data_IF_427139966225
#
_entry.id   IF_427139966225
#
_cell.length_a   1.000
_cell.length_b   1.000
_cell.length_c   1.000
_cell.angle_alpha   90.00
_cell.angle_beta   90.00
_cell.angle_gamma   90.00
#
_symmetry.space_group_name_H-M   'P 1'
#
loop_
_entity.id
_entity.type
_entity.pdbx_description
1 polymer ?
#
# COMPACT_ATOMS: atom_id res chain seq x y z
N UNK A 1 -6.33 25.57 -5.83
CA UNK A 1 -7.25 24.08 -5.52
C UNK A 1 -5.73 23.25 -6.45
N UNK A 2 -5.51 22.35 -5.66
CA UNK A 2 -4.56 21.23 -6.22
C UNK A 2 -5.68 20.30 -6.99
N UNK A 3 -6.39 20.02 -7.99
CA UNK A 3 -7.07 18.49 -8.77
C UNK A 3 -6.21 17.57 -8.55
N UNK A 4 -5.90 16.14 -8.11
CA UNK A 4 -5.38 14.77 -8.66
C UNK A 4 -5.91 15.05 -9.79
N UNK A 5 -4.96 15.50 -10.82
CA UNK A 5 -5.27 15.32 -12.30
C UNK A 5 -4.83 13.55 -12.58
N UNK A 6 -6.14 12.88 -12.76
CA UNK A 6 -6.27 11.39 -13.39
C UNK A 6 -5.09 11.35 -14.54
N UNK A 7 -3.61 11.50 -14.01
CA UNK A 7 -2.82 11.18 -15.38
C UNK A 7 -2.66 9.89 -15.59
N UNK A 8 -2.44 9.70 -17.35
CA UNK A 8 -2.09 8.57 -17.91
C UNK A 8 -0.73 8.73 -16.91
N UNK A 9 -1.19 7.15 -16.41
CA UNK A 9 0.01 6.06 -15.87
C UNK A 9 0.45 5.39 -16.90
N UNK A 10 1.69 5.36 -17.21
CA UNK A 10 2.55 4.64 -17.74
C UNK A 10 2.04 3.20 -18.00
N UNK A 11 0.85 3.24 -19.03
CA UNK A 11 0.29 1.76 -19.80
C UNK A 11 -0.60 0.86 -19.11
N UNK A 12 -1.38 -0.01 -19.67
CA UNK A 12 -1.98 -0.99 -18.96
C UNK A 12 -0.75 -2.19 -18.39
N UNK A 13 0.45 -1.98 -18.60
CA UNK A 13 1.45 -2.81 -18.05
C UNK A 13 1.00 -3.53 -16.76
N UNK A 14 1.07 -3.18 -15.91
CA UNK A 14 0.76 -3.60 -14.53
C UNK A 14 -1.04 -4.11 -14.27
N UNK A 15 -2.11 -4.22 -14.89
CA UNK A 15 -2.90 -4.98 -15.38
C UNK A 15 -2.82 -6.29 -16.02
N UNK A 16 -1.94 -6.35 -17.07
CA UNK A 16 -1.78 -7.28 -17.81
C UNK A 16 -0.78 -8.00 -17.22
N UNK A 17 0.09 -8.48 -16.14
CA UNK A 17 0.76 -8.70 -15.01
C UNK A 17 0.21 -9.34 -13.94
N UNK A 18 -1.51 -9.24 -13.86
CA UNK A 18 -2.27 -10.18 -13.01
C UNK A 18 -3.18 -10.71 -12.78
N UNK A 19 -2.82 -12.01 -13.14
CA UNK A 19 -3.58 -13.17 -13.14
C UNK A 19 -4.29 -13.46 -11.65
N UNK A 20 -4.11 -13.41 -10.60
CA UNK A 20 -5.03 -13.71 -9.42
C UNK A 20 -5.29 -12.64 -9.01
N UNK A 21 -5.68 -12.80 -7.92
CA UNK A 21 -5.92 -11.79 -6.83
C UNK A 21 -4.63 -10.50 -6.35
N UNK A 22 -3.85 -11.68 -5.58
CA UNK A 22 -2.48 -10.93 -5.30
C UNK A 22 -1.31 -11.65 -6.05
N UNK A 23 -0.31 -10.72 -6.72
CA UNK A 23 0.63 -11.05 -6.49
C UNK A 23 1.80 -10.39 -6.39
N UNK A 24 3.26 -10.75 -6.44
CA UNK A 24 4.24 -10.04 -5.93
C UNK A 24 5.13 -10.40 -7.41
N UNK A 25 6.18 -9.59 -7.88
CA UNK A 25 7.36 -9.59 -8.92
C UNK A 25 8.20 -9.75 -8.65
N UNK A 26 9.57 -10.49 -8.93
CA UNK A 26 10.53 -11.19 -9.15
C UNK A 26 11.20 -10.57 -7.52
N UNK A 27 11.91 -9.99 -7.01
CA UNK A 27 12.68 -9.69 -6.01
C UNK A 27 11.51 -9.61 -4.52
N UNK A 28 10.32 -9.43 -4.87
CA UNK A 28 9.39 -9.54 -3.59
C UNK A 28 8.90 -10.79 -2.88
N UNK A 29 9.28 -11.30 -1.71
CA UNK A 29 9.00 -12.35 -1.32
C UNK A 29 7.11 -12.56 -1.79
N UNK A 30 7.24 -13.47 -2.02
CA UNK A 30 5.98 -14.79 -2.03
C UNK A 30 5.07 -14.50 -1.10
N UNK A 31 5.37 -14.66 0.11
CA UNK A 31 4.68 -14.38 1.71
C UNK A 31 4.15 -13.20 1.76
N UNK A 32 4.92 -12.01 1.01
CA UNK A 32 3.93 -10.95 1.12
C UNK A 32 2.86 -10.68 0.79
N UNK A 33 2.75 -11.66 -0.68
CA UNK A 33 1.82 -11.35 -1.24
C UNK A 33 0.47 -12.27 -0.22
N UNK A 34 0.61 -12.73 0.22
CA UNK A 34 -0.28 -13.50 1.11
C UNK A 34 -0.70 -12.71 2.53
N UNK A 35 0.39 -12.09 2.73
CA UNK A 35 0.10 -11.07 4.25
C UNK A 35 -0.71 -10.37 3.24
N UNK A 36 -0.55 -9.49 2.17
CA UNK A 36 -1.22 -8.07 1.78
C UNK A 36 -2.90 -8.97 1.30
N UNK A 37 -3.01 -10.11 0.95
CA UNK A 37 -4.47 -10.64 0.68
C UNK A 37 -5.57 -10.72 1.81
N UNK A 38 -4.37 -10.90 2.96
CA UNK A 38 -5.21 -11.25 4.16
C UNK A 38 -6.07 -10.05 4.53
N UNK A 39 -4.32 -8.87 4.64
CA UNK A 39 -5.12 -7.34 5.05
C UNK A 39 -5.89 -6.88 4.04
N UNK A 40 -5.99 -7.38 2.88
CA UNK A 40 -7.18 -6.79 1.87
C UNK A 40 -8.72 -7.13 2.21
N UNK A 41 -8.69 -8.31 2.66
CA UNK A 41 -10.46 -8.92 3.37
C UNK A 41 -10.30 -7.97 4.89
N UNK A 42 -9.33 -7.92 5.46
CA UNK A 42 -9.86 -7.31 6.96
C UNK A 42 -9.58 -5.65 6.67
N UNK A 43 -9.12 -5.17 5.86
CA UNK A 43 -9.63 -3.92 5.66
C UNK A 43 -11.07 -3.64 4.47
N UNK A 44 -11.68 -4.21 4.38
CA UNK A 44 -12.60 -4.20 3.47
C UNK A 44 -12.45 -3.77 1.66
N UNK A 45 -11.31 -4.49 1.08
CA UNK A 45 -10.39 -4.13 -0.44
C UNK A 45 -10.68 -5.86 -1.01
N UNK A 46 -11.40 -6.73 0.03
CA UNK A 46 -11.05 -7.66 -0.80
C UNK A 46 -12.18 -7.52 -2.10
N UNK A 47 -12.71 -7.10 -3.17
CA UNK A 47 -12.87 -6.63 -4.35
C UNK A 47 -12.04 -6.22 -5.53
N UNK A 48 -10.36 -6.10 -4.51
CA UNK A 48 -9.60 -5.56 -5.15
C UNK A 48 -8.30 -6.19 -5.52
N UNK A 49 -7.55 -5.84 -6.40
CA UNK A 49 -6.55 -7.14 -7.02
C UNK A 49 -5.19 -6.23 -5.90
N UNK A 50 -4.22 -6.40 -5.77
CA UNK A 50 -2.92 -6.09 -5.25
C UNK A 50 -1.83 -6.80 -6.09
N UNK A 51 -0.65 -6.07 -6.33
CA UNK A 51 -0.07 -6.67 -6.78
C UNK A 51 1.48 -5.21 -6.32
N UNK A 52 2.65 -6.20 -5.66
CA UNK A 52 3.69 -6.15 -4.86
C UNK A 52 4.91 -6.24 -5.79
N UNK A 53 5.49 -5.09 -6.02
CA UNK A 53 6.62 -4.55 -7.10
C UNK A 53 7.76 -4.28 -6.58
N UNK A 54 8.89 -4.57 -7.09
CA UNK A 54 10.26 -3.35 -6.75
C UNK A 54 10.25 -2.26 -7.29
N UNK A 55 10.70 -1.44 -6.69
CA UNK A 55 10.95 0.07 -7.23
C UNK A 55 11.84 0.24 -7.73
N UNK A 56 11.96 0.13 -9.48
CA UNK A 56 13.33 0.24 -9.79
C UNK A 56 13.59 2.13 -9.83
N UNK A 57 12.58 3.03 -9.46
CA UNK A 57 13.12 4.22 -9.73
C UNK A 57 13.78 5.00 -8.36
N UNK A 58 14.00 3.65 -7.66
CA UNK A 58 14.89 4.09 -5.84
C UNK A 58 13.87 5.19 -5.25
N UNK A 59 12.74 4.79 -4.72
CA UNK A 59 12.31 5.61 -3.64
C UNK A 59 13.51 6.29 -2.58
N UNK A 60 13.51 7.51 -2.14
CA UNK A 60 14.08 7.86 -1.35
C UNK A 60 14.06 7.72 -0.04
N UNK A 61 15.14 7.58 0.52
CA UNK A 61 15.06 6.90 1.96
C UNK A 61 14.46 8.67 2.84
N UNK A 62 13.51 8.10 3.61
CA UNK A 62 13.27 7.04 5.01
C UNK A 62 12.33 6.18 3.83
N UNK A 63 11.90 6.61 2.66
CA UNK A 63 10.27 6.08 2.43
C UNK A 63 10.92 4.51 1.38
N UNK A 64 10.11 3.62 2.55
CA UNK A 64 10.26 2.14 1.81
C UNK A 64 9.26 1.58 0.79
N UNK A 65 8.35 2.02 0.99
CA UNK A 65 6.76 1.64 -0.17
C UNK A 65 6.20 3.06 -0.82
N UNK A 66 5.42 2.93 -1.96
CA UNK A 66 4.63 3.74 -2.38
C UNK A 66 3.51 2.86 -3.01
N UNK A 67 2.33 3.70 -3.62
CA UNK A 67 1.24 3.23 -3.82
C UNK A 67 0.45 3.91 -4.76
N UNK A 68 0.01 3.03 -6.01
CA UNK A 68 -0.85 3.86 -6.96
C UNK A 68 -1.82 2.69 -7.25
N UNK A 69 -3.16 3.49 -7.64
CA UNK A 69 -4.81 2.84 -7.86
C UNK A 69 -4.83 2.72 -9.34
N UNK A 70 -4.76 1.43 -9.54
CA UNK A 70 -4.77 1.71 -11.29
C UNK A 70 -6.64 1.07 -11.84
N UNK A 71 -6.95 2.07 -12.11
CA UNK A 71 -8.23 1.45 -13.65
C UNK A 71 -8.09 0.56 -13.95
N UNK A 72 -9.10 -0.07 -14.76
CA UNK A 72 -9.41 -1.02 -15.97
C UNK A 72 -9.19 -0.18 -16.90
N UNK A 73 -9.35 1.05 -17.26
CA UNK A 73 -9.24 1.61 -18.29
C UNK A 73 -7.80 2.45 -18.95
N UNK A 74 -6.51 1.96 -17.85
CA UNK A 74 -4.96 1.97 -17.53
C UNK A 74 -4.90 3.53 -16.94
N UNK A 75 -5.97 4.43 -16.32
CA UNK A 75 -5.63 5.56 -15.64
C UNK A 75 -5.37 5.09 -14.31
N UNK A 76 -4.46 5.67 -13.37
CA UNK A 76 -4.74 5.55 -12.04
C UNK A 76 -4.47 6.92 -11.12
N UNK A 77 -4.71 6.84 -10.08
CA UNK A 77 -4.97 7.72 -8.55
C UNK A 77 -3.58 7.18 -7.93
N UNK A 78 -2.57 8.71 -8.04
CA UNK A 78 -1.36 8.63 -7.28
C UNK A 78 -1.72 9.76 -5.76
N UNK A 79 -1.64 9.18 -4.76
CA UNK A 79 -1.33 9.95 -3.82
C UNK A 79 -0.21 10.96 -3.83
N UNK A 80 0.00 11.61 -3.94
CA UNK A 80 1.15 13.08 -3.82
C UNK A 80 0.93 12.93 -2.48
N UNK A 81 1.96 12.24 -1.64
CA UNK A 81 2.21 11.72 -0.08
C UNK A 81 2.49 12.58 0.45
N UNK A 82 1.16 13.80 1.35
CA UNK A 82 1.17 15.20 1.28
C UNK A 82 1.42 14.72 2.87
N UNK A 83 2.43 15.67 4.17
CA UNK A 83 2.74 15.69 5.32
C UNK A 83 1.06 15.99 6.42
N UNK A 84 0.05 16.10 5.53
CA UNK A 84 -1.16 16.33 6.25
C UNK A 84 -2.59 15.45 5.69
N UNK A 85 -3.27 15.09 6.93
CA UNK A 85 -4.62 14.38 6.54
C UNK A 85 -5.01 15.22 5.20
N UNK A 86 -5.88 14.63 4.53
CA UNK A 86 -6.88 14.79 3.51
C UNK A 86 -8.02 14.82 3.72
N UNK A 87 -8.66 16.31 3.49
CA UNK A 87 -9.94 16.67 3.81
C UNK A 87 -10.87 15.58 3.25
N UNK A 88 -12.14 14.73 3.76
CA UNK A 88 -12.72 14.34 3.45
C UNK A 88 -13.43 14.78 1.89
N UNK A 89 -13.76 15.99 1.20
CA UNK A 89 -13.91 16.25 0.25
C UNK A 89 -13.22 16.56 -0.92
N UNK A 90 -12.31 16.20 -0.46
CA UNK A 90 -11.03 15.96 -1.62
C UNK A 90 -11.05 14.87 -2.59
N UNK A 91 -10.47 15.13 -3.86
CA UNK A 91 -10.96 14.61 -4.92
C UNK A 91 -10.84 13.19 -5.08
N UNK A 92 -9.19 12.58 -4.29
CA UNK A 92 -8.75 11.72 -3.90
C UNK A 92 -9.15 10.95 -3.23
N UNK A 93 -10.08 11.46 -1.99
CA UNK A 93 -10.53 10.68 -1.06
C UNK A 93 -12.39 10.36 -2.03
N UNK A 94 -12.64 11.05 -2.54
CA UNK A 94 -13.84 10.93 -3.46
C UNK A 94 -13.98 9.72 -4.35
N UNK A 95 -12.90 9.90 -5.08
CA UNK A 95 -12.81 8.76 -5.86
C UNK A 95 -12.22 7.29 -5.40
N UNK A 96 -11.23 7.23 -4.15
CA UNK A 96 -11.05 6.00 -2.97
C UNK A 96 -11.82 5.53 -3.05
N UNK A 97 -13.10 6.12 -2.03
CA UNK A 97 -13.91 5.84 -1.53
C UNK A 97 -15.65 5.60 -2.39
N UNK A 98 -15.63 6.12 -3.67
CA UNK A 98 -16.21 5.43 -4.90
C UNK A 98 -15.99 3.93 -4.82
N UNK A 99 -14.36 3.61 -4.89
CA UNK A 99 -13.70 2.42 -5.38
C UNK A 99 -13.66 2.38 -6.62
N UNK A 100 -13.47 3.59 -7.59
CA UNK A 100 -13.44 3.57 -8.86
C UNK A 100 -11.96 3.16 -8.98
N UNK A 101 -11.16 1.75 -8.39
CA UNK A 101 -10.15 1.71 -9.09
C UNK A 101 -10.53 -0.08 -8.61
N UNK A 102 -9.35 -0.95 -9.71
CA UNK A 102 -9.57 -2.48 -9.40
C UNK A 102 -7.68 -3.16 -9.31
N UNK A 103 -7.37 -2.38 -9.43
CA UNK A 103 -5.51 -2.68 -8.93
C UNK A 103 -5.20 -1.90 -8.14
N UNK A 104 -4.53 -2.15 -6.83
CA UNK A 104 -3.81 -1.71 -5.99
C UNK A 104 -2.48 -1.95 -6.51
N UNK A 105 -1.29 -1.04 -6.66
CA UNK A 105 0.07 -1.61 -6.69
C UNK A 105 0.79 -1.10 -5.53
N UNK A 106 1.57 -1.76 -5.04
CA UNK A 106 2.59 -1.10 -3.96
C UNK A 106 3.72 -1.42 -4.56
N UNK A 107 4.77 -0.02 -4.81
CA UNK A 107 6.10 -0.17 -5.36
C UNK A 107 6.92 -0.08 -4.05
N UNK A 108 7.58 -1.31 -3.66
CA UNK A 108 8.90 -1.28 -2.49
C UNK A 108 10.23 -0.77 -3.01
N UNK A 109 10.81 -0.03 -2.30
CA UNK A 109 12.27 0.20 -2.93
C UNK A 109 12.85 -0.82 -2.63
N UNK A 110 14.03 -0.85 -3.47
CA UNK A 110 14.84 -1.78 -3.28
C UNK A 110 15.74 -1.75 -2.96
N UNK A 111 16.11 -0.46 -1.92
CA UNK A 111 17.37 -1.11 -1.03
C UNK A 111 16.77 -1.51 0.23
N UNK A 112 15.64 -1.14 0.53
CA UNK A 112 14.37 -2.20 1.38
C UNK A 112 14.13 -3.66 1.31
N UNK A 113 14.52 -4.35 0.24
CA UNK A 113 14.61 -5.37 -0.65
C UNK A 113 15.83 -6.03 -0.18
N UNK A 114 16.80 -5.22 -0.31
CA UNK A 114 18.38 -6.00 -0.29
C UNK A 114 18.76 -6.08 1.64
N UNK A 115 18.14 -5.04 2.27
CA UNK A 115 19.06 -4.30 3.55
C UNK A 115 17.91 -5.07 4.50
N UNK A 116 16.85 -5.11 4.53
CA UNK A 116 15.99 -5.03 5.28
C UNK A 116 14.68 -6.17 5.60
N UNK A 117 14.48 -6.91 4.22
CA UNK A 117 13.07 -7.56 4.10
C UNK A 117 12.48 -8.30 5.41
N UNK A 118 13.77 -8.93 6.02
CA UNK A 118 12.62 -9.97 7.31
C UNK A 118 13.31 -9.54 8.31
N UNK A 119 14.15 -8.23 8.84
CA UNK A 119 14.53 -7.36 9.54
C UNK A 119 13.08 -7.30 10.73
N UNK A 120 13.06 -7.40 12.03
CA UNK A 120 12.12 -6.48 12.71
C UNK A 120 11.76 -5.41 12.45
N UNK A 121 10.48 -5.11 12.25
CA UNK A 121 10.78 -3.50 11.97
C UNK A 121 11.13 -2.97 13.41
N UNK A 122 11.87 -1.37 13.00
CA UNK A 122 12.79 -0.64 13.92
C UNK A 122 11.62 -0.27 14.97
N UNK A 123 9.93 0.29 14.18
CA UNK A 123 9.27 1.14 15.06
C UNK A 123 8.32 0.66 15.91
N UNK A 124 8.31 -0.80 16.04
CA UNK A 124 6.96 -1.60 16.70
C UNK A 124 7.60 -2.51 16.94
N UNK A 125 8.07 -2.42 18.83
CA UNK A 125 8.53 -3.41 19.23
C UNK A 125 7.48 -4.39 19.87
N UNK A 126 6.52 -4.19 20.14
CA UNK A 126 5.21 -4.86 20.97
C UNK A 126 4.96 -5.70 19.75
N UNK A 127 4.88 -6.29 18.43
CA UNK A 127 4.17 -6.94 17.89
C UNK A 127 4.85 -7.49 16.48
N UNK A 128 5.00 -8.88 16.86
CA UNK A 128 6.71 -9.39 15.84
C UNK A 128 5.86 -9.15 14.07
N UNK A 129 6.41 -8.28 13.83
CA UNK A 129 6.30 -8.31 12.23
C UNK A 129 7.43 -7.63 11.46
N UNK A 130 7.87 -7.72 10.42
CA UNK A 130 9.45 -7.44 9.49
C UNK A 130 9.03 -5.82 8.96
N UNK A 131 10.01 -5.23 8.76
CA UNK A 131 9.49 -3.99 7.94
C UNK A 131 8.69 -3.67 7.06
N UNK A 132 9.11 -4.93 6.45
CA UNK A 132 8.05 -5.26 4.55
C UNK A 132 6.67 -5.45 4.74
N UNK A 133 6.43 -6.32 5.82
CA UNK A 133 5.02 -6.63 6.42
C UNK A 133 4.37 -4.90 6.95
N UNK A 134 5.40 -3.99 8.11
CA UNK A 134 5.02 -2.73 8.00
C UNK A 134 4.37 -1.92 6.79
N UNK A 135 5.68 -1.73 5.95
CA UNK A 135 4.79 -0.88 4.58
C UNK A 135 4.26 -1.32 3.87
N UNK A 136 3.80 -2.78 3.82
CA UNK A 136 2.78 -3.17 2.83
C UNK A 136 1.11 -2.44 3.71
N UNK A 137 1.36 -2.91 4.93
CA UNK A 137 -0.12 -2.51 5.80
C UNK A 137 -0.20 -1.05 5.75
N UNK A 138 1.07 -0.42 6.19
CA UNK A 138 1.18 1.01 5.63
C UNK A 138 0.27 2.08 4.34
N UNK A 139 1.16 1.16 3.38
CA UNK A 139 0.07 1.40 2.13
C UNK A 139 -1.23 0.92 2.03
N UNK A 140 -1.97 -0.14 2.29
CA UNK A 140 -3.05 -0.76 2.37
C UNK A 140 -4.05 0.24 3.40
N UNK A 141 -3.44 0.50 4.43
CA UNK A 141 -4.28 1.44 5.20
C UNK A 141 -4.17 2.94 4.65
N UNK A 142 -3.74 3.20 3.93
CA UNK A 142 -3.58 4.55 3.22
C UNK A 142 -5.00 4.39 1.89
N UNK A 143 -4.87 3.26 1.37
CA UNK A 143 -6.11 3.23 0.63
C UNK A 143 -7.80 2.83 1.70
N UNK A 144 -7.64 2.37 2.54
CA UNK A 144 -8.80 1.99 3.36
C UNK A 144 -9.09 3.44 4.44
N UNK A 145 -8.20 4.19 4.25
CA UNK A 145 -8.82 5.07 5.70
C UNK A 145 -8.29 6.65 4.25
N UNK A 146 -8.41 6.57 3.27
CA UNK A 146 -7.43 7.89 2.16
C UNK A 146 -7.73 9.50 3.15
N UNK A 147 -8.66 9.73 4.01
CA UNK A 147 -8.53 11.04 5.01
C UNK A 147 -7.61 10.97 5.71
N UNK A 148 -6.79 9.81 6.21
CA UNK A 148 -5.38 10.00 6.73
C UNK A 148 -4.52 9.85 6.02
N UNK A 149 -4.33 9.78 4.63
CA UNK A 149 -3.50 8.65 3.56
C UNK A 149 -2.15 10.25 3.89
N UNK A 150 -1.60 9.99 4.53
CA UNK A 150 -0.64 11.04 5.04
C UNK A 150 0.62 10.19 5.92
N UNK A 151 2.39 10.54 6.37
CA UNK A 151 2.84 9.97 6.65
C UNK A 151 2.89 11.09 8.54
N UNK A 152 1.79 9.99 9.05
CA UNK A 152 1.60 10.69 10.05
C UNK A 152 1.26 9.58 11.23
N UNK A 153 1.21 10.15 12.68
CA UNK A 153 1.08 9.17 13.83
C UNK A 153 0.17 8.72 13.38
N UNK A 154 -1.17 8.91 13.11
CA UNK A 154 -2.33 8.39 13.08
C UNK A 154 -2.59 6.83 12.71
N UNK A 155 -1.56 7.17 11.30
CA UNK A 155 -1.35 5.91 10.46
C UNK A 155 -0.45 5.06 11.25
N UNK A 156 0.56 5.35 11.50
CA UNK A 156 1.76 4.83 12.37
C UNK A 156 0.77 3.62 13.39
N UNK A 157 0.41 4.50 14.20
CA UNK A 157 -0.74 4.04 15.41
C UNK A 157 -1.92 3.11 14.58
N UNK A 158 -2.40 3.12 13.44
CA UNK A 158 -3.11 2.36 13.03
C UNK A 158 -2.62 0.72 12.45
N UNK A 159 -1.61 1.36 11.82
CA UNK A 159 -0.80 -0.04 11.45
C UNK A 159 -0.39 -0.97 12.15
N UNK A 160 0.02 -0.23 14.04
CA UNK A 160 0.57 -1.23 15.11
C UNK A 160 -0.89 -1.80 15.76
N UNK A 161 -1.64 -0.90 15.63
CA UNK A 161 -3.24 -1.36 16.38
C UNK A 161 -3.65 -2.87 15.69
N UNK A 162 -3.57 -2.56 14.44
CA UNK A 162 -3.82 -3.81 13.67
C UNK A 162 -2.48 -4.94 13.47
N UNK A 163 -1.54 -4.79 13.48
CA UNK A 163 -0.43 -6.21 13.78
C UNK A 163 -0.70 -6.69 14.80
N UNK A 164 -1.20 -5.96 16.35
CA UNK A 164 -1.55 -6.17 17.01
C UNK A 164 -2.38 -7.19 17.28
N UNK A 165 -3.48 -6.81 17.01
CA UNK A 165 -4.89 -7.68 16.68
C UNK A 165 -4.80 -8.95 15.96
N UNK A 166 -3.59 -8.79 15.37
CA UNK A 166 -3.25 -9.97 13.85
C UNK A 166 -2.81 -11.24 14.74
N UNK A 167 -1.71 -10.45 15.53
CA UNK A 167 -1.07 -11.55 17.08
C UNK A 167 -2.08 -12.38 17.51
N UNK A 168 -2.56 -11.34 18.36
CA UNK A 168 -3.81 -12.40 19.16
C UNK A 168 -4.75 -12.83 18.50
N UNK A 169 -4.62 -13.27 17.71
CA UNK A 169 -6.04 -14.37 16.61
C UNK A 169 -5.32 -15.64 16.60
N UNK A 170 -4.10 -15.70 16.68
CA UNK A 170 -3.02 -16.72 16.65
C UNK A 170 -2.74 -17.74 16.92
N UNK A 171 -3.25 -17.17 18.47
CA UNK A 171 -3.22 -17.82 19.94
C UNK A 171 -4.11 -18.84 19.82
#
# INVERSE_FOLDING_TARGET
MQQPSSQLCAGHWPYDRVEGNVMSQEAVPLRLAAFAGFWLGQLGLDGKKCLLIEDEANLPRPFSGSMKLYRQDGTCLELDTVSKPLKPDSAYVKEVRAGNFDLIVISIAGWSLEGGAEEPCPMCDTSPHTALQHTILHELVHVAFPEYSAHNEWTDNKVRELLERASEEIQ
#
